data_IF_032414242084
#
_entry.id   IF_032414242084
#
_cell.length_a   1.000
_cell.length_b   1.000
_cell.length_c   1.000
_cell.angle_alpha   90.00
_cell.angle_beta   90.00
_cell.angle_gamma   90.00
#
_symmetry.space_group_name_H-M   'P 1'
#
loop_
_entity.id
_entity.type
_entity.pdbx_description
1 polymer ?
#
# COMPACT_ATOMS: atom_id res chain seq x y z
N UNK A 1 24.75 -2.14 -32.07
CA UNK A 1 24.15 -3.19 -31.20
C UNK A 1 24.71 -3.45 -29.96
N UNK A 2 24.55 -2.49 -29.11
CA UNK A 2 25.15 -2.84 -27.79
C UNK A 2 23.96 -3.79 -26.75
N UNK A 3 23.93 -4.65 -26.63
CA UNK A 3 22.92 -5.10 -25.28
C UNK A 3 24.08 -5.17 -23.95
N UNK A 4 23.39 -5.58 -22.67
CA UNK A 4 24.13 -6.18 -21.87
C UNK A 4 24.84 -5.32 -20.48
N UNK A 5 23.73 -4.72 -19.51
CA UNK A 5 22.95 -5.28 -18.69
C UNK A 5 22.56 -4.45 -17.73
N UNK A 6 21.16 -4.37 -17.41
CA UNK A 6 21.04 -3.23 -16.28
C UNK A 6 20.88 -4.50 -15.03
N UNK A 7 21.54 -4.54 -14.40
CA UNK A 7 21.78 -4.54 -13.11
C UNK A 7 20.81 -4.27 -12.46
N UNK A 8 19.31 -4.82 -12.29
CA UNK A 8 18.14 -4.83 -11.00
C UNK A 8 19.22 -5.55 -10.08
N UNK A 9 19.77 -4.74 -9.21
CA UNK A 9 20.18 -5.16 -8.13
C UNK A 9 19.04 -5.88 -7.42
N UNK A 10 18.73 -7.31 -7.53
CA UNK A 10 17.74 -7.90 -6.54
C UNK A 10 18.42 -7.90 -5.13
N UNK A 11 17.60 -7.26 -4.60
CA UNK A 11 17.36 -7.50 -3.29
C UNK A 11 18.26 -8.76 -2.71
N UNK A 12 19.24 -9.23 -2.80
CA UNK A 12 19.68 -10.70 -1.69
C UNK A 12 19.59 -10.57 -0.13
N UNK A 13 18.40 -10.95 0.20
CA UNK A 13 18.33 -11.26 2.18
C UNK A 13 16.90 -11.17 2.40
N UNK A 14 15.91 -10.78 1.71
CA UNK A 14 14.90 -11.28 2.24
C UNK A 14 14.21 -12.83 1.86
N UNK A 15 14.18 -13.77 2.99
CA UNK A 15 14.16 -15.32 2.88
C UNK A 15 12.56 -15.32 2.93
N UNK A 16 11.93 -16.70 1.89
CA UNK A 16 10.46 -16.80 2.09
C UNK A 16 9.90 -16.67 3.31
N UNK A 17 10.46 -16.54 4.64
CA UNK A 17 10.00 -16.40 5.64
C UNK A 17 10.03 -15.03 6.66
N UNK A 18 10.35 -13.96 5.95
CA UNK A 18 10.33 -12.83 5.80
C UNK A 18 9.23 -12.08 5.14
N UNK A 19 8.53 -12.51 4.44
CA UNK A 19 7.66 -12.07 3.52
C UNK A 19 6.32 -12.91 4.07
N UNK A 20 5.92 -13.95 4.87
CA UNK A 20 5.07 -13.97 5.30
C UNK A 20 4.34 -12.86 6.55
N UNK A 21 3.38 -13.12 6.33
CA UNK A 21 2.89 -12.09 7.56
C UNK A 21 1.26 -12.00 7.54
N UNK A 22 0.83 -11.86 8.53
CA UNK A 22 -0.37 -11.42 8.97
C UNK A 22 -0.94 -9.95 8.51
N UNK A 23 -2.30 -9.70 8.05
CA UNK A 23 -2.75 -8.58 7.77
C UNK A 23 -3.67 -8.18 8.44
N UNK A 24 -4.19 -6.91 9.13
CA UNK A 24 -5.47 -6.64 9.45
C UNK A 24 -5.46 -4.93 8.52
N UNK A 25 -6.71 -5.10 8.31
CA UNK A 25 -7.60 -3.67 8.06
C UNK A 25 -8.37 -3.03 8.62
N UNK A 26 -7.84 -2.02 8.55
CA UNK A 26 -7.65 -0.98 10.39
C UNK A 26 -8.94 -0.49 9.95
N UNK A 27 -8.74 0.71 8.78
CA UNK A 27 -9.70 1.46 8.33
C UNK A 27 -10.18 1.50 6.37
N UNK A 28 -11.44 1.14 6.64
CA UNK A 28 -11.94 1.51 5.19
C UNK A 28 -12.83 2.51 5.14
N UNK A 29 -12.69 3.63 3.77
CA UNK A 29 -13.03 4.53 4.03
C UNK A 29 -13.17 4.84 2.31
N UNK A 30 -14.63 5.37 1.96
CA UNK A 30 -15.46 5.13 0.55
C UNK A 30 -15.70 6.14 0.03
N UNK A 31 -15.33 7.26 -0.68
CA UNK A 31 -15.53 8.26 -1.11
C UNK A 31 -15.84 8.49 -3.05
N UNK A 32 -17.34 7.84 -3.27
CA UNK A 32 -17.50 7.52 -5.02
C UNK A 32 -16.67 6.52 -5.08
N UNK A 33 -15.90 6.15 -6.29
CA UNK A 33 -15.29 4.72 -6.34
C UNK A 33 -13.82 5.29 -6.18
N UNK A 34 -13.49 5.55 -5.08
CA UNK A 34 -12.28 5.99 -4.44
C UNK A 34 -12.16 5.57 -2.79
N UNK A 35 -11.53 4.49 -3.16
CA UNK A 35 -11.21 3.55 -1.81
C UNK A 35 -9.82 4.23 -0.98
N UNK A 36 -9.86 4.35 0.91
CA UNK A 36 -8.92 4.86 1.03
C UNK A 36 -9.06 3.24 1.86
N UNK A 37 -7.52 2.64 2.52
CA UNK A 37 -7.71 1.81 3.54
C UNK A 37 -6.30 1.87 4.28
N UNK A 38 -6.15 1.52 5.57
CA UNK A 38 -5.33 1.46 6.21
C UNK A 38 -4.84 -0.39 6.43
N UNK A 39 -3.89 -0.76 5.82
CA UNK A 39 -3.80 -1.82 6.40
C UNK A 39 -2.86 -2.11 7.39
N UNK A 40 -2.49 -2.93 8.16
CA UNK A 40 -1.03 -3.21 9.35
C UNK A 40 -0.84 -4.33 8.62
N UNK A 41 0.80 -4.35 8.55
CA UNK A 41 1.51 -6.01 8.02
C UNK A 41 2.53 -6.13 9.56
N UNK A 42 1.94 -7.40 9.91
CA UNK A 42 3.00 -8.17 10.95
C UNK A 42 3.50 -9.47 10.93
N UNK A 43 5.00 -9.03 10.39
CA UNK A 43 5.71 -10.03 10.01
C UNK A 43 6.65 -10.18 11.08
N UNK A 44 7.37 -11.64 11.05
CA UNK A 44 8.46 -12.03 12.16
C UNK A 44 9.57 -10.88 12.41
N UNK A 45 9.74 -9.74 11.94
CA UNK A 45 10.84 -8.65 12.01
C UNK A 45 10.29 -6.96 11.73
N UNK A 46 8.97 -7.16 11.15
CA UNK A 46 8.38 -5.83 11.33
C UNK A 46 7.01 -5.47 11.49
N UNK A 47 6.68 -4.86 11.85
CA UNK A 47 5.20 -4.46 12.38
C UNK A 47 4.73 -2.90 12.17
N UNK A 48 4.45 -3.00 10.63
CA UNK A 48 3.77 -1.78 10.12
C UNK A 48 2.91 -1.14 9.31
N UNK A 49 2.08 -0.02 9.31
CA UNK A 49 1.07 0.70 8.51
C UNK A 49 1.13 1.05 7.18
N UNK A 50 0.57 0.42 6.03
CA UNK A 50 0.62 1.32 4.79
C UNK A 50 -1.06 1.71 4.26
N UNK A 51 -0.86 3.45 3.92
CA UNK A 51 -2.18 3.26 3.53
C UNK A 51 -2.14 3.36 1.56
N UNK A 52 -3.79 2.62 1.55
CA UNK A 52 -3.88 2.94 0.20
C UNK A 52 -5.48 3.72 -0.12
N UNK A 53 -4.78 4.38 -1.17
CA UNK A 53 -5.82 5.37 -2.10
C UNK A 53 -5.94 4.84 -3.16
N UNK A 54 -7.42 3.64 -3.85
CA UNK A 54 -7.37 3.40 -4.76
C UNK A 54 -8.82 3.68 -5.38
N UNK A 55 -8.08 4.34 -6.88
CA UNK A 55 -9.93 4.95 -7.95
C UNK A 55 -9.87 3.07 -8.50
N UNK A 56 -11.13 2.48 -8.18
CA UNK A 56 -11.64 1.58 -8.21
C UNK A 56 -12.46 1.55 -9.96
N UNK A 57 -12.60 2.67 -10.25
CA UNK A 57 -12.87 2.61 -12.04
C UNK A 57 -11.37 2.51 -12.36
N UNK A 58 -10.41 2.93 -12.11
CA UNK A 58 -9.52 2.99 -12.69
C UNK A 58 -8.57 1.49 -12.39
N UNK A 59 -8.89 0.72 -11.19
CA UNK A 59 -8.42 -0.11 -10.72
C UNK A 59 -6.82 0.36 -10.43
N UNK A 60 -6.41 1.70 -10.26
CA UNK A 60 -5.53 2.02 -9.69
C UNK A 60 -5.10 3.06 -8.95
N UNK A 61 -4.31 3.35 -7.94
CA UNK A 61 -4.17 3.81 -6.97
C UNK A 61 -2.28 4.41 -6.59
N UNK A 62 -2.61 4.82 -5.16
CA UNK A 62 -1.18 5.38 -4.58
C UNK A 62 -1.24 4.68 -3.75
N UNK A 63 -0.03 3.94 -2.80
CA UNK A 63 0.24 3.47 -1.53
C UNK A 63 1.31 4.26 -0.93
N UNK A 64 0.96 4.45 0.66
CA UNK A 64 2.10 5.38 1.23
C UNK A 64 2.31 4.18 2.64
N UNK A 65 4.05 4.49 2.78
CA UNK A 65 4.09 3.87 3.21
C UNK A 65 5.62 4.23 3.98
N UNK A 66 6.11 4.29 5.17
CA UNK A 66 7.39 4.40 5.65
C UNK A 66 8.69 3.78 4.83
N UNK A 67 9.65 4.81 4.78
CA UNK A 67 10.58 4.38 3.69
C UNK A 67 11.11 3.69 3.81
N UNK A 68 11.64 2.69 5.20
CA UNK A 68 12.60 1.90 5.74
C UNK A 68 11.42 0.95 5.82
N UNK A 69 10.49 0.62 5.32
CA UNK A 69 9.34 -0.66 5.09
C UNK A 69 8.98 -0.39 3.42
N UNK A 70 9.40 0.17 2.51
CA UNK A 70 8.85 0.17 1.57
C UNK A 70 9.89 -0.75 0.26
N UNK A 71 11.28 -1.22 0.51
CA UNK A 71 11.43 -2.58 0.03
C UNK A 71 10.65 -4.20 0.53
N UNK A 72 10.34 -3.83 1.67
CA UNK A 72 9.43 -5.18 2.54
C UNK A 72 8.19 -5.15 1.74
N UNK A 73 7.18 -3.73 1.53
CA UNK A 73 5.72 -3.93 0.94
C UNK A 73 6.00 -4.45 0.00
N UNK A 74 6.71 -3.57 -1.14
CA UNK A 74 6.71 -3.77 -2.45
C UNK A 74 6.90 -5.75 -2.74
N UNK A 75 7.75 -6.05 -1.92
CA UNK A 75 7.52 -7.56 -1.66
C UNK A 75 6.93 -8.44 -1.46
N UNK A 76 6.60 -8.05 -0.47
CA UNK A 76 4.66 -8.69 -0.16
C UNK A 76 4.04 -8.39 -1.21
N UNK A 77 3.74 -7.36 -1.95
CA UNK A 77 2.61 -6.85 -3.00
C UNK A 77 3.27 -8.29 -4.11
N UNK A 78 4.68 -8.02 -4.33
CA UNK A 78 4.86 -8.85 -5.36
C UNK A 78 4.58 -10.54 -5.49
N UNK A 79 4.53 -10.97 -4.26
CA UNK A 79 4.36 -12.12 -3.48
C UNK A 79 3.70 -12.25 -2.65
N UNK A 80 2.80 -12.15 -2.44
CA UNK A 80 1.63 -12.19 -1.63
C UNK A 80 1.46 -13.54 -0.36
N UNK A 81 1.74 -13.62 0.87
CA UNK A 81 2.02 -14.98 1.35
C UNK A 81 1.60 -14.45 3.02
N UNK A 82 0.17 -14.13 2.76
CA UNK A 82 -0.69 -13.94 3.89
C UNK A 82 -0.69 -15.45 4.71
N UNK A 83 -0.13 -15.11 6.13
CA UNK A 83 -0.93 -16.31 6.91
C UNK A 83 -2.24 -16.55 7.11
N UNK A 84 -2.83 -14.87 7.50
CA UNK A 84 -4.01 -14.83 8.12
C UNK A 84 -4.54 -13.19 7.53
N UNK A 85 -5.76 -13.05 7.27
CA UNK A 85 -6.74 -11.73 7.45
C UNK A 85 -6.86 -11.64 8.54
N UNK A 86 -6.73 -10.75 9.95
CA UNK A 86 -7.55 -11.04 11.09
C UNK A 86 -8.05 -9.27 11.71
N UNK A 87 -9.21 -9.68 11.66
CA UNK A 87 -10.14 -8.17 12.23
C UNK A 87 -10.82 -7.96 11.18
N UNK A 88 -11.57 -6.89 11.39
CA UNK A 88 -12.35 -6.12 10.89
C UNK A 88 -12.39 -4.61 10.60
N UNK A 89 -12.12 -3.98 9.83
CA UNK A 89 -11.86 -2.55 9.41
C UNK A 89 -12.97 -1.54 10.53
N UNK A 90 -12.42 -0.57 10.90
CA UNK A 90 -13.53 0.52 11.20
C UNK A 90 -13.83 1.05 10.30
N UNK A 91 -15.35 1.20 9.16
CA UNK A 91 -16.02 1.29 7.95
C UNK A 91 -16.78 2.98 8.04
N UNK A 92 -16.14 3.23 7.08
CA UNK A 92 -16.79 5.27 6.77
C UNK A 92 -17.14 5.51 5.11
N UNK A 93 -18.17 5.33 5.00
CA UNK A 93 -18.88 5.97 3.60
C UNK A 93 -19.56 7.11 3.47
N UNK A 94 -19.19 7.60 2.40
CA UNK A 94 -19.86 9.29 1.80
C UNK A 94 -19.55 10.26 2.94
N UNK A 95 -20.46 10.62 3.50
CA UNK A 95 -20.55 11.91 4.34
C UNK A 95 -20.11 11.25 5.68
N UNK A 96 -19.89 9.88 5.95
CA UNK A 96 -19.53 9.56 7.38
C UNK A 96 -18.02 10.19 7.37
N UNK A 97 -17.16 10.20 6.14
CA UNK A 97 -15.89 10.18 5.98
C UNK A 97 -15.25 11.26 6.73
N UNK A 98 -14.53 10.93 7.83
CA UNK A 98 -13.69 12.41 8.33
C UNK A 98 -12.93 12.97 7.72
N UNK A 99 -13.03 14.38 7.53
CA UNK A 99 -12.55 15.60 6.52
C UNK A 99 -11.20 15.12 6.51
N UNK A 100 -9.93 14.57 7.26
CA UNK A 100 -9.18 14.16 7.07
C UNK A 100 -8.72 13.74 6.01
N UNK A 101 -9.66 12.32 6.41
CA UNK A 101 -9.25 11.09 5.28
C UNK A 101 -9.67 11.65 4.02
N UNK A 102 -10.65 12.39 3.66
CA UNK A 102 -11.35 12.87 2.47
C UNK A 102 -10.29 13.56 1.49
N UNK A 103 -9.25 14.69 2.55
CA UNK A 103 -8.63 15.07 2.12
C UNK A 103 -7.43 15.07 2.38
N UNK A 104 -6.93 13.89 2.67
CA UNK A 104 -5.94 12.67 2.07
C UNK A 104 -6.03 12.22 0.74
N UNK A 105 -7.80 11.32 0.26
CA UNK A 105 -8.11 10.72 -0.59
C UNK A 105 -7.97 11.67 -1.79
N UNK A 106 -8.11 12.91 -1.74
CA UNK A 106 -8.52 14.18 -2.74
C UNK A 106 -6.22 14.08 -2.79
N UNK A 107 -5.78 14.33 -1.92
CA UNK A 107 -4.77 14.67 -2.50
C UNK A 107 -3.84 13.51 -3.20
N UNK A 108 -4.08 12.28 -2.79
CA UNK A 108 -3.39 11.38 -3.20
C UNK A 108 -3.71 10.80 -4.71
N UNK A 109 -5.34 11.52 -5.35
CA UNK A 109 -5.68 11.45 -6.41
C UNK A 109 -5.26 12.26 -7.77
N UNK A 110 -5.08 13.53 -7.09
CA UNK A 110 -4.88 14.76 -7.42
C UNK A 110 -3.48 15.45 -7.82
N UNK A 111 -2.76 15.00 -6.78
CA UNK A 111 -1.74 15.29 -6.72
C UNK A 111 -0.35 14.58 -5.53
N UNK A 112 -0.13 12.87 -6.03
CA UNK A 112 0.27 12.45 -5.16
C UNK A 112 1.95 11.91 -4.90
N UNK A 113 2.18 13.38 -5.84
CA UNK A 113 3.85 13.65 -5.85
C UNK A 113 3.88 14.08 -4.62
N UNK A 114 2.89 15.29 -3.53
CA UNK A 114 2.88 15.62 -2.45
C UNK A 114 3.40 14.64 -1.39
N UNK A 115 2.63 13.85 -1.34
CA UNK A 115 3.03 12.40 -1.14
C UNK A 115 4.58 11.77 -0.45
N UNK A 116 5.61 12.48 -1.20
CA UNK A 116 6.40 11.81 -1.58
C UNK A 116 7.73 12.48 -1.09
N UNK A 117 8.49 11.37 0.13
CA UNK A 117 9.67 12.76 0.96
C UNK A 117 9.08 13.17 2.20
N UNK A 118 7.58 12.88 2.38
CA UNK A 118 7.61 13.55 3.63
C UNK A 118 7.49 12.71 4.95
N UNK A 119 8.24 13.50 5.59
CA UNK A 119 8.66 12.88 7.26
C UNK A 119 8.73 11.51 6.99
N UNK A 120 9.50 11.08 6.32
CA UNK A 120 10.38 9.56 5.72
C UNK A 120 9.55 8.63 5.63
N UNK A 121 7.89 9.11 4.70
CA UNK A 121 6.90 8.41 3.91
C UNK A 121 7.54 8.38 2.59
N UNK A 122 7.44 7.08 1.64
CA UNK A 122 7.64 7.18 0.31
C UNK A 122 5.95 7.37 -0.25
N UNK A 123 5.45 7.16 -1.29
CA UNK A 123 4.50 7.22 -2.22
C UNK A 123 4.99 6.27 -3.74
N UNK A 124 4.05 5.21 -3.93
CA UNK A 124 4.28 4.63 -5.55
C UNK A 124 3.38 4.08 -5.94
N UNK A 125 2.44 4.23 -7.12
CA UNK A 125 2.17 3.81 -7.80
C UNK A 125 1.80 1.98 -7.84
N UNK A 126 0.31 1.57 -7.32
CA UNK A 126 -0.27 0.39 -7.47
C UNK A 126 -1.15 0.58 -8.34
N UNK A 127 -1.13 -0.64 -9.14
CA UNK A 127 -2.16 -1.15 -9.93
C UNK A 127 -3.27 -2.55 -9.25
N UNK A 128 -4.05 -2.49 -9.39
CA UNK A 128 -5.13 -3.58 -8.50
C UNK A 128 -5.45 -4.63 -9.96
N UNK A 129 -4.80 -5.29 -9.70
CA UNK A 129 -4.70 -6.61 -10.70
C UNK A 129 -6.06 -7.29 -10.48
N UNK A 130 -6.85 -7.51 -11.60
CA UNK A 130 -8.01 -8.39 -11.05
C UNK A 130 -7.80 -9.78 -11.26
N UNK A 131 -8.07 -10.59 -10.33
CA UNK A 131 -7.59 -11.62 -10.23
C UNK A 131 -7.90 -12.09 -11.41
N UNK A 132 -7.39 -13.17 -12.69
CA UNK A 132 -8.08 -14.01 -13.86
C UNK A 132 -7.77 -15.14 -13.24
#
# INVERSE_FOLDING_TARGET
MNKNVNSIITSAGMSAFDLCCDVEPVIEAVIDQTTFVVMRYITSSADFAAIFVVDMDKMAGVCVVQQQYFHMLTAILADPRHHKQVGEPVRFVGEDVPAEIAIFMTIATMAPEVLDGHDGYVSFEINVAAKQ
#
